data_IF_432911900135
#
_entry.id   IF_432911900135
#
_cell.length_a   1.000
_cell.length_b   1.000
_cell.length_c   1.000
_cell.angle_alpha   90.00
_cell.angle_beta   90.00
_cell.angle_gamma   90.00
#
_symmetry.space_group_name_H-M   'P 1'
#
loop_
_entity.id
_entity.type
_entity.pdbx_description
1 polymer ?
#
# COMPACT_ATOMS: atom_id res chain seq x y z
N UNK A 1 -6.72 -32.42 12.83
CA UNK A 1 -8.28 -32.39 12.44
C UNK A 1 -8.77 -33.57 13.42
N UNK A 2 -8.03 -34.50 13.68
CA UNK A 2 -9.04 -35.75 14.50
C UNK A 2 -9.19 -35.47 15.69
N UNK A 3 -8.53 -34.62 16.73
CA UNK A 3 -8.33 -33.93 18.18
C UNK A 3 -9.82 -33.04 18.06
N UNK A 4 -10.42 -32.64 16.73
CA UNK A 4 -11.71 -31.78 16.91
C UNK A 4 -12.78 -32.19 16.44
N UNK A 5 -12.67 -33.29 15.83
CA UNK A 5 -14.16 -34.16 15.41
C UNK A 5 -14.48 -34.50 17.05
N UNK A 6 -13.16 -35.30 17.70
CA UNK A 6 -13.57 -36.10 18.84
C UNK A 6 -14.39 -35.17 20.12
N UNK A 7 -13.95 -33.75 20.31
CA UNK A 7 -14.95 -32.30 21.03
C UNK A 7 -16.13 -31.86 20.42
N UNK A 8 -16.38 -32.63 19.48
CA UNK A 8 -17.57 -32.13 18.39
C UNK A 8 -18.81 -33.93 18.54
N UNK A 9 -18.12 -34.80 18.92
CA UNK A 9 -18.66 -35.85 19.64
C UNK A 9 -19.10 -36.02 20.75
N UNK A 10 -18.62 -35.77 21.58
CA UNK A 10 -18.41 -35.51 23.23
C UNK A 10 -19.39 -34.48 23.36
N UNK A 11 -19.47 -33.47 22.43
CA UNK A 11 -20.61 -32.27 23.07
C UNK A 11 -22.00 -32.32 22.41
N UNK A 12 -22.51 -33.72 21.45
CA UNK A 12 -23.36 -34.16 20.94
C UNK A 12 -24.39 -35.46 21.78
N UNK A 13 -23.12 -36.28 21.94
CA UNK A 13 -23.69 -37.27 23.12
C UNK A 13 -24.10 -36.57 24.46
N UNK A 14 -23.48 -35.21 24.70
CA UNK A 14 -23.95 -34.95 26.19
C UNK A 14 -25.27 -33.92 25.86
N UNK A 15 -25.67 -33.65 24.75
CA UNK A 15 -27.11 -32.85 24.75
C UNK A 15 -27.92 -34.01 24.83
N UNK A 16 -27.98 -34.69 24.06
CA UNK A 16 -29.14 -36.27 24.07
C UNK A 16 -29.13 -37.27 25.04
N UNK A 17 -28.12 -37.22 26.12
CA UNK A 17 -28.50 -37.70 27.58
C UNK A 17 -28.98 -37.09 28.16
N UNK A 18 -29.09 -35.60 27.93
CA UNK A 18 -30.18 -34.47 28.92
C UNK A 18 -31.34 -34.82 28.64
N UNK A 19 -31.85 -34.69 27.21
CA UNK A 19 -33.01 -34.35 26.98
C UNK A 19 -33.64 -36.24 27.20
N UNK A 20 -33.04 -37.38 27.88
CA UNK A 20 -33.61 -38.67 27.91
C UNK A 20 -33.72 -38.60 29.18
N UNK A 21 -33.66 -37.77 30.40
CA UNK A 21 -33.49 -37.44 31.71
C UNK A 21 -35.16 -37.05 32.13
N UNK A 22 -35.51 -35.86 31.19
CA UNK A 22 -36.40 -35.30 31.10
C UNK A 22 -37.53 -35.47 30.80
N UNK A 23 -37.48 -36.91 29.75
CA UNK A 23 -38.82 -37.91 29.66
C UNK A 23 -38.89 -38.96 30.37
N UNK A 24 -38.11 -39.74 31.21
CA UNK A 24 -38.52 -39.97 32.41
C UNK A 24 -39.15 -39.24 33.59
N UNK A 25 -39.08 -38.78 33.52
CA UNK A 25 -39.70 -37.75 35.13
C UNK A 25 -40.55 -37.75 34.89
N UNK A 26 -41.30 -37.57 33.54
CA UNK A 26 -42.68 -37.48 33.35
C UNK A 26 -43.82 -38.80 33.62
N UNK A 27 -42.95 -39.59 33.90
CA UNK A 27 -43.77 -41.04 33.81
C UNK A 27 -44.74 -41.82 35.25
N UNK A 28 -43.89 -40.84 36.25
CA UNK A 28 -43.63 -41.90 37.91
C UNK A 28 -44.91 -40.71 38.59
N UNK A 29 -45.94 -40.37 38.04
CA UNK A 29 -46.76 -39.89 38.50
C UNK A 29 -48.40 -39.93 38.33
N UNK A 30 -48.25 -41.14 37.84
CA UNK A 30 -50.30 -41.92 37.78
C UNK A 30 -50.10 -43.25 38.74
N UNK A 31 -50.53 -43.31 39.95
CA UNK A 31 -50.70 -44.73 40.33
C UNK A 31 -51.97 -44.01 41.34
N UNK A 32 -53.13 -44.96 41.06
CA UNK A 32 -53.75 -45.15 41.97
C UNK A 32 -55.66 -44.47 42.14
N UNK A 33 -56.34 -45.03 41.27
CA UNK A 33 -58.01 -45.74 41.99
C UNK A 33 -59.06 -44.59 42.44
N UNK A 34 -60.05 -44.35 41.71
CA UNK A 34 -61.10 -44.83 41.68
C UNK A 34 -62.23 -45.03 43.04
N UNK A 35 -63.37 -44.65 43.27
CA UNK A 35 -64.74 -44.29 41.92
C UNK A 35 -65.99 -43.85 42.85
N UNK A 36 -66.68 -43.51 42.36
CA UNK A 36 -67.82 -42.44 42.28
C UNK A 36 -69.31 -42.04 43.24
N UNK A 37 -70.67 -41.69 42.81
CA UNK A 37 -70.39 -40.85 42.27
C UNK A 37 -71.54 -39.28 42.65
N UNK A 38 -71.69 -38.54 41.94
CA UNK A 38 -72.91 -37.72 41.36
C UNK A 38 -72.87 -36.54 40.68
N UNK A 39 -73.44 -36.78 39.70
CA UNK A 39 -74.99 -36.31 38.88
C UNK A 39 -74.97 -34.97 37.99
N UNK A 40 -74.74 -35.24 37.02
CA UNK A 40 -75.36 -34.09 35.65
C UNK A 40 -75.77 -32.85 36.40
N UNK A 41 -75.03 -31.43 35.53
CA UNK A 41 -75.62 -30.47 34.23
C UNK A 41 -75.03 -30.12 33.85
N UNK A 42 -74.91 -30.26 32.53
CA UNK A 42 -73.84 -29.31 31.37
C UNK A 42 -74.58 -27.64 31.43
N UNK A 43 -73.63 -26.90 31.49
CA UNK A 43 -74.00 -25.46 31.00
C UNK A 43 -72.60 -25.17 29.99
N UNK A 44 -73.53 -24.36 28.57
CA UNK A 44 -72.93 -23.87 27.37
C UNK A 44 -71.64 -23.59 27.80
N UNK A 45 -70.46 -23.84 26.51
CA UNK A 45 -69.24 -23.55 26.65
C UNK A 45 -68.89 -21.98 26.29
N UNK A 46 -68.95 -20.69 27.16
CA UNK A 46 -68.39 -19.46 26.83
C UNK A 46 -67.04 -19.56 26.77
N UNK A 47 -66.71 -18.89 25.90
CA UNK A 47 -64.60 -18.55 25.52
C UNK A 47 -64.81 -17.29 26.79
N UNK A 48 -64.01 -17.66 27.71
CA UNK A 48 -63.94 -16.93 28.47
C UNK A 48 -62.10 -16.60 28.02
N UNK A 49 -61.89 -15.85 27.17
CA UNK A 49 -60.84 -14.61 27.11
C UNK A 49 -60.31 -13.66 28.40
N UNK A 50 -59.82 -14.47 28.90
CA UNK A 50 -59.87 -13.59 30.50
C UNK A 50 -58.60 -12.54 30.10
N UNK A 51 -59.01 -11.09 30.71
CA UNK A 51 -58.89 -9.97 29.95
C UNK A 51 -57.47 -9.84 30.63
N UNK A 52 -56.91 -10.41 31.72
CA UNK A 52 -55.77 -10.48 31.87
C UNK A 52 -54.80 -10.92 31.17
N UNK A 53 -54.67 -11.47 30.30
CA UNK A 53 -53.96 -12.62 29.29
C UNK A 53 -53.50 -10.83 27.99
N UNK A 54 -54.51 -10.35 27.90
CA UNK A 54 -54.33 -9.58 26.54
C UNK A 54 -53.77 -8.61 27.36
N UNK A 55 -54.13 -8.01 28.35
CA UNK A 55 -53.48 -6.76 28.92
C UNK A 55 -51.83 -6.71 29.04
N UNK A 56 -51.21 -8.32 29.45
CA UNK A 56 -50.17 -8.33 29.37
C UNK A 56 -49.34 -8.62 28.11
N UNK A 57 -49.99 -9.01 27.01
CA UNK A 57 -49.31 -9.24 25.72
C UNK A 57 -49.47 -7.67 25.29
N UNK A 58 -50.41 -6.91 25.54
CA UNK A 58 -50.43 -5.59 25.12
C UNK A 58 -48.73 -4.42 25.78
N UNK A 59 -48.67 -5.16 27.05
CA UNK A 59 -48.05 -4.48 27.54
C UNK A 59 -46.61 -4.86 27.07
N UNK A 60 -46.29 -6.22 27.25
CA UNK A 60 -45.29 -6.74 26.42
C UNK A 60 -44.90 -6.10 24.79
N UNK A 61 -46.05 -6.06 24.17
CA UNK A 61 -45.72 -5.42 22.71
C UNK A 61 -45.07 -4.21 22.25
N UNK A 62 -45.88 -3.07 23.31
CA UNK A 62 -45.50 -2.14 23.61
C UNK A 62 -44.05 -1.91 24.39
N UNK A 63 -43.60 -2.75 25.52
CA UNK A 63 -42.55 -2.42 25.72
C UNK A 63 -41.54 -3.17 24.16
N UNK A 64 -41.59 -3.49 23.62
CA UNK A 64 -40.53 -3.98 22.36
C UNK A 64 -40.98 -2.98 20.74
N UNK A 65 -41.86 -2.59 21.64
CA UNK A 65 -41.99 -1.17 20.41
C UNK A 65 -41.28 0.28 20.75
N UNK A 66 -41.32 0.15 21.75
CA UNK A 66 -40.68 1.46 22.68
C UNK A 66 -38.84 0.99 22.51
N UNK A 67 -38.91 -0.11 22.67
CA UNK A 67 -36.81 -0.32 22.79
C UNK A 67 -36.85 -0.52 21.62
N UNK A 68 -37.39 -1.14 20.59
CA UNK A 68 -37.28 -1.33 19.06
C UNK A 68 -37.31 0.57 18.30
N UNK A 69 -37.99 1.07 19.26
CA UNK A 69 -38.06 2.54 18.62
C UNK A 69 -37.02 3.55 19.30
N UNK A 70 -36.52 3.06 20.08
CA UNK A 70 -35.24 3.71 21.21
C UNK A 70 -34.20 3.08 20.46
N UNK A 71 -34.19 2.00 19.57
CA UNK A 71 -33.09 1.53 19.03
C UNK A 71 -32.64 2.06 16.87
N UNK A 72 -33.87 2.36 17.02
CA UNK A 72 -33.70 3.40 15.61
C UNK A 72 -33.49 4.76 15.58
N UNK A 73 -33.58 5.59 17.13
CA UNK A 73 -33.54 6.70 17.32
C UNK A 73 -32.02 6.76 17.32
N UNK A 74 -31.25 5.57 18.35
CA UNK A 74 -30.17 6.28 18.52
C UNK A 74 -28.95 5.46 17.19
N UNK A 75 -29.76 4.76 16.24
CA UNK A 75 -28.88 3.86 15.08
C UNK A 75 -29.05 5.42 13.84
N UNK A 76 -30.25 6.08 13.98
CA UNK A 76 -30.13 7.22 13.20
C UNK A 76 -29.13 8.22 13.62
N UNK A 77 -29.20 8.40 15.02
CA UNK A 77 -28.52 9.61 15.77
C UNK A 77 -27.03 9.66 15.13
N UNK A 78 -26.50 8.11 15.60
CA UNK A 78 -25.29 7.86 15.77
C UNK A 78 -25.06 7.85 13.66
N UNK A 79 -25.61 7.33 12.93
CA UNK A 79 -25.14 6.91 11.24
C UNK A 79 -24.82 9.53 11.18
N UNK A 80 -25.81 10.08 11.62
CA UNK A 80 -26.05 11.59 11.71
C UNK A 80 -24.67 12.09 11.99
N UNK A 81 -23.99 11.64 13.59
CA UNK A 81 -22.92 11.93 13.90
C UNK A 81 -21.89 11.39 13.45
N UNK A 82 -21.71 10.27 12.82
CA UNK A 82 -20.51 9.78 12.03
C UNK A 82 -20.94 10.37 10.71
N UNK A 83 -21.83 10.95 9.96
CA UNK A 83 -21.65 11.89 8.61
C UNK A 83 -21.39 13.14 8.97
N UNK A 84 -21.04 13.80 9.81
CA UNK A 84 -20.96 14.73 10.38
C UNK A 84 -19.57 15.16 10.91
N UNK A 85 -19.07 13.59 11.48
CA UNK A 85 -17.24 13.69 11.50
C UNK A 85 -16.62 13.66 10.31
N UNK A 86 -17.50 12.72 9.61
CA UNK A 86 -17.11 12.59 7.87
C UNK A 86 -16.41 13.69 7.08
N UNK A 87 -17.85 14.95 7.06
CA UNK A 87 -17.96 16.04 6.63
C UNK A 87 -16.77 16.69 7.25
N UNK A 88 -16.83 17.36 8.01
CA UNK A 88 -15.71 18.00 9.22
C UNK A 88 -14.01 17.41 8.86
N UNK A 89 -13.88 16.22 8.44
CA UNK A 89 -12.98 15.98 8.17
C UNK A 89 -12.69 15.46 6.71
N UNK A 90 -13.41 15.61 5.57
CA UNK A 90 -13.20 16.72 4.64
C UNK A 90 -12.60 17.71 4.69
N UNK A 91 -13.35 18.41 5.37
CA UNK A 91 -13.53 20.17 5.32
C UNK A 91 -11.98 20.42 5.74
N UNK A 92 -11.24 19.88 6.79
CA UNK A 92 -10.27 20.13 6.69
C UNK A 92 -9.42 19.20 6.12
N UNK A 93 -9.47 18.48 5.44
CA UNK A 93 -8.57 17.76 4.44
C UNK A 93 -8.51 18.65 3.33
N UNK A 94 -9.74 19.30 2.91
CA UNK A 94 -9.53 20.30 1.32
C UNK A 94 -9.01 21.58 2.02
N UNK A 95 -9.25 22.43 3.19
CA UNK A 95 -8.76 23.37 3.66
C UNK A 95 -6.99 23.28 3.82
N UNK A 96 -6.85 21.77 4.43
CA UNK A 96 -4.98 21.37 4.60
C UNK A 96 -4.63 21.01 2.61
N UNK A 97 -5.33 21.21 1.76
CA UNK A 97 -4.79 20.96 0.26
C UNK A 97 -4.79 22.27 0.02
N UNK A 98 -5.59 23.34 0.16
CA UNK A 98 -5.70 24.93 -0.23
C UNK A 98 -4.41 25.47 0.70
N UNK A 99 -4.54 25.05 1.78
CA UNK A 99 -2.85 25.64 2.45
C UNK A 99 -1.89 25.67 1.86
N UNK A 100 -1.43 24.13 1.34
CA UNK A 100 0.00 23.74 0.67
C UNK A 100 -0.24 24.51 -0.71
N UNK A 101 -1.24 24.40 -1.53
CA UNK A 101 -1.75 25.56 -2.56
C UNK A 101 -1.00 27.11 -2.67
N UNK A 102 -1.26 27.52 -1.45
CA UNK A 102 -1.37 28.65 -1.13
C UNK A 102 0.41 29.08 -0.38
N UNK A 103 1.15 27.74 -0.28
CA UNK A 103 1.88 27.78 -0.03
C UNK A 103 3.18 27.44 -1.30
N UNK A 104 3.13 27.05 -2.19
CA UNK A 104 3.84 26.74 -3.54
C UNK A 104 3.64 28.07 -4.56
N UNK A 105 2.78 28.89 -4.13
CA UNK A 105 2.49 30.49 -5.06
C UNK A 105 3.15 31.45 -4.14
N UNK A 106 4.08 31.35 -3.50
CA UNK A 106 4.94 32.75 -2.66
C UNK A 106 5.77 32.88 -3.84
N UNK A 107 5.57 33.64 -4.70
CA UNK A 107 6.67 34.11 -5.64
C UNK A 107 7.37 35.03 -5.08
N UNK A 108 8.84 35.14 -5.70
CA UNK A 108 9.80 35.52 -4.98
C UNK A 108 9.40 37.08 -4.54
N UNK A 109 10.04 37.61 -3.18
CA UNK A 109 10.61 38.76 -3.66
C UNK A 109 12.23 38.96 -2.68
N UNK A 110 13.19 38.82 -3.38
CA UNK A 110 14.16 39.18 -2.43
C UNK A 110 15.78 38.18 -3.58
N UNK A 111 15.86 38.88 -4.28
CA UNK A 111 17.14 38.32 -5.01
C UNK A 111 18.28 37.11 -4.29
N UNK A 112 18.28 36.22 -5.23
CA UNK A 112 19.54 35.15 -4.10
C UNK A 112 19.43 33.90 -5.50
N UNK A 113 19.75 34.19 -6.95
CA UNK A 113 20.30 33.14 -7.81
C UNK A 113 21.66 33.84 -7.91
N UNK A 114 22.24 34.48 -7.60
CA UNK A 114 23.76 34.62 -7.73
C UNK A 114 24.70 34.18 -6.81
N UNK A 115 24.26 34.13 -5.36
CA UNK A 115 24.86 33.75 -4.25
C UNK A 115 24.86 32.18 -4.03
N UNK A 116 23.74 31.86 -4.23
CA UNK A 116 24.22 29.97 -4.05
C UNK A 116 25.28 29.40 -5.20
N UNK A 117 25.20 30.04 -6.68
CA UNK A 117 26.20 29.55 -7.24
C UNK A 117 27.76 29.38 -6.92
N UNK A 118 27.73 30.75 -6.69
CA UNK A 118 29.45 31.40 -6.40
C UNK A 118 30.22 30.62 -5.14
N UNK A 119 29.13 29.94 -4.27
CA UNK A 119 29.44 29.44 -3.34
C UNK A 119 29.41 27.67 -3.52
N UNK A 120 29.07 27.34 -4.26
CA UNK A 120 29.17 25.86 -5.10
C UNK A 120 30.19 25.79 -6.12
N UNK A 121 30.66 26.61 -6.81
CA UNK A 121 31.90 26.53 -7.12
C UNK A 121 33.03 26.83 -6.81
N UNK A 122 32.90 27.58 -5.18
CA UNK A 122 34.36 27.62 -4.16
C UNK A 122 34.12 26.18 -3.21
N UNK A 123 33.87 25.40 -3.21
CA UNK A 123 33.65 24.03 -2.65
C UNK A 123 33.48 22.65 -3.44
N UNK A 124 33.83 22.68 -4.77
CA UNK A 124 33.58 21.51 -5.65
C UNK A 124 34.90 20.43 -5.60
N UNK A 125 34.59 19.37 -5.36
CA UNK A 125 35.69 18.35 -5.26
C UNK A 125 36.78 19.05 -6.16
N UNK A 126 38.03 18.13 -6.01
CA UNK A 126 39.12 18.08 -7.20
C UNK A 126 38.80 17.51 -8.10
N UNK A 127 39.62 17.52 -9.47
CA UNK A 127 39.06 16.91 -10.33
C UNK A 127 40.06 15.35 -10.70
N UNK A 128 39.52 14.41 -10.63
CA UNK A 128 40.00 13.10 -10.46
C UNK A 128 40.86 13.01 -12.12
N UNK A 129 42.53 12.53 -11.56
CA UNK A 129 43.08 12.70 -12.96
C UNK A 129 43.78 11.22 -13.46
N UNK A 130 42.99 10.42 -14.31
CA UNK A 130 43.06 9.54 -14.80
C UNK A 130 43.30 9.38 -16.23
N UNK A 131 43.94 8.22 -16.51
CA UNK A 131 43.71 8.14 -18.04
C UNK A 131 42.71 6.79 -18.23
N UNK A 132 42.17 7.48 -19.10
CA UNK A 132 40.55 6.86 -19.68
C UNK A 132 40.57 5.76 -20.59
N UNK A 133 40.52 4.04 -20.20
CA UNK A 133 40.42 3.06 -20.79
C UNK A 133 39.31 3.25 -21.73
N UNK A 134 38.28 4.44 -22.55
CA UNK A 134 37.09 4.16 -22.95
C UNK A 134 36.18 5.06 -22.36
N UNK A 135 34.55 5.03 -23.08
CA UNK A 135 33.75 5.31 -22.83
C UNK A 135 32.84 4.40 -22.47
N UNK A 136 31.86 5.11 -21.62
CA UNK A 136 30.58 4.27 -20.89
C UNK A 136 29.51 5.04 -21.45
N UNK A 137 28.58 4.25 -22.24
CA UNK A 137 27.11 5.08 -21.88
C UNK A 137 26.19 4.06 -21.94
N UNK A 138 25.30 5.14 -20.85
CA UNK A 138 24.32 4.18 -19.99
C UNK A 138 22.77 5.05 -20.65
N UNK A 139 22.25 3.64 -20.69
CA UNK A 139 20.13 3.83 -21.08
C UNK A 139 20.07 3.90 -19.49
N UNK A 140 19.33 4.08 -19.43
CA UNK A 140 18.24 4.32 -17.74
C UNK A 140 16.78 3.91 -18.21
N UNK A 141 16.34 2.76 -17.91
CA UNK A 141 14.52 2.69 -17.73
C UNK A 141 13.88 2.87 -16.51
N UNK A 142 12.77 2.53 -16.03
CA UNK A 142 11.83 2.61 -14.99
C UNK A 142 11.17 3.73 -14.26
N UNK A 143 10.80 3.25 -12.61
CA UNK A 143 10.42 4.44 -12.49
C UNK A 143 11.82 5.73 -12.17
N UNK A 144 11.49 6.54 -11.34
CA UNK A 144 12.73 7.69 -10.90
C UNK A 144 13.51 7.37 -10.02
N UNK A 145 13.06 6.52 -8.73
CA UNK A 145 14.42 5.57 -7.93
C UNK A 145 14.95 4.61 -8.76
N UNK A 146 14.27 3.75 -9.67
CA UNK A 146 14.97 2.81 -10.10
C UNK A 146 16.28 3.33 -11.49
N UNK A 147 15.90 4.51 -11.81
CA UNK A 147 16.95 5.36 -12.74
C UNK A 147 18.32 5.82 -11.43
N UNK A 148 17.59 6.43 -10.47
CA UNK A 148 18.72 7.16 -9.55
C UNK A 148 19.82 5.73 -9.22
N UNK A 149 19.14 4.50 -8.52
CA UNK A 149 20.08 3.38 -8.77
C UNK A 149 20.74 2.87 -9.48
N UNK A 150 19.89 2.76 -10.67
CA UNK A 150 21.08 2.17 -11.97
C UNK A 150 21.95 3.15 -12.23
N UNK A 151 22.44 4.26 -12.44
CA UNK A 151 22.90 5.61 -12.91
C UNK A 151 24.15 5.44 -11.59
N UNK A 152 23.61 5.28 -10.20
CA UNK A 152 25.01 5.25 -9.11
C UNK A 152 25.87 3.91 -9.36
N UNK A 153 25.16 2.79 -9.52
CA UNK A 153 25.85 1.55 -9.88
C UNK A 153 26.79 1.67 -11.30
N UNK A 154 26.26 2.63 -12.31
CA UNK A 154 26.96 2.59 -13.52
C UNK A 154 27.94 3.49 -13.22
N UNK A 155 28.21 4.55 -12.39
CA UNK A 155 29.15 5.35 -11.84
C UNK A 155 30.04 4.90 -10.80
N UNK A 156 29.73 3.80 -10.02
CA UNK A 156 30.67 3.46 -9.32
C UNK A 156 31.64 2.63 -10.47
N UNK A 157 30.81 1.73 -11.13
CA UNK A 157 31.46 0.85 -12.04
C UNK A 157 32.58 1.38 -13.07
N UNK A 158 31.96 2.87 -13.64
CA UNK A 158 32.76 3.81 -14.42
C UNK A 158 34.49 4.19 -13.51
N UNK A 159 34.27 4.58 -12.67
CA UNK A 159 34.80 4.80 -11.29
C UNK A 159 36.23 3.42 -11.68
N UNK A 160 35.41 1.95 -11.33
CA UNK A 160 36.57 1.07 -11.33
C UNK A 160 37.29 0.71 -12.45
N UNK A 161 36.50 0.97 -13.50
CA UNK A 161 37.37 0.74 -14.27
C UNK A 161 38.05 1.68 -14.94
N UNK A 162 38.28 2.68 -14.65
CA UNK A 162 38.72 3.74 -15.00
C UNK A 162 38.00 4.22 -16.39
N UNK A 163 36.66 4.15 -17.17
CA UNK A 163 36.42 4.85 -17.94
C UNK A 163 35.69 6.13 -17.82
N UNK A 164 35.55 7.03 -19.08
CA UNK A 164 34.68 8.25 -19.03
C UNK A 164 33.24 7.92 -19.46
N UNK A 165 32.81 8.34 -17.96
CA UNK A 165 31.16 8.28 -18.03
C UNK A 165 30.33 9.26 -19.49
N UNK A 166 29.55 9.47 -20.40
CA UNK A 166 28.78 9.69 -21.09
C UNK A 166 27.79 10.33 -20.66
N UNK A 167 26.79 11.28 -20.30
CA UNK A 167 25.90 11.76 -19.35
C UNK A 167 24.81 10.58 -20.01
N UNK A 168 23.96 10.10 -19.09
CA UNK A 168 22.79 8.83 -19.25
C UNK A 168 21.79 9.30 -20.19
N UNK A 169 21.40 8.51 -20.60
CA UNK A 169 20.00 8.62 -21.72
C UNK A 169 18.58 7.88 -20.89
N UNK A 170 18.02 8.82 -20.79
CA UNK A 170 16.70 8.12 -20.77
C UNK A 170 16.09 7.18 -21.98
N UNK A 171 15.67 6.24 -21.62
CA UNK A 171 14.85 5.27 -21.79
C UNK A 171 13.24 6.26 -22.63
N UNK A 172 13.25 6.64 -23.36
CA UNK A 172 11.85 7.11 -23.88
C UNK A 172 10.80 5.55 -24.19
N UNK A 173 11.31 4.44 -24.06
CA UNK A 173 10.30 3.63 -24.36
C UNK A 173 9.69 2.95 -22.99
N UNK A 174 9.84 3.40 -21.95
CA UNK A 174 9.15 3.54 -20.26
C UNK A 174 7.70 3.36 -20.90
N UNK A 175 7.21 2.76 -19.66
CA UNK A 175 5.84 2.11 -19.28
C UNK A 175 4.59 3.57 -19.27
N UNK A 176 5.89 4.55 -18.46
CA UNK A 176 5.19 5.58 -18.58
C UNK A 176 4.93 6.98 -19.44
N UNK A 177 5.22 6.40 -21.17
CA UNK A 177 5.48 7.40 -21.89
C UNK A 177 5.81 8.81 -22.02
N UNK A 178 7.02 8.84 -21.13
CA UNK A 178 7.76 10.10 -21.37
C UNK A 178 8.63 10.39 -21.88
N UNK A 179 8.82 11.86 -22.80
CA UNK A 179 9.61 11.93 -23.85
C UNK A 179 10.92 12.81 -23.17
N UNK A 180 10.54 12.78 -21.86
CA UNK A 180 11.88 13.55 -21.03
C UNK A 180 13.26 12.90 -21.37
N UNK A 181 14.04 13.82 -21.50
CA UNK A 181 15.24 13.60 -21.52
C UNK A 181 15.89 13.66 -20.11
N UNK A 182 17.46 13.04 -20.09
CA UNK A 182 17.88 13.38 -18.67
C UNK A 182 18.27 14.94 -18.34
N UNK A 183 18.57 15.77 -18.54
CA UNK A 183 18.09 17.16 -18.56
C UNK A 183 16.89 17.91 -18.19
N UNK A 184 16.33 17.02 -18.50
CA UNK A 184 14.93 17.55 -18.16
C UNK A 184 14.39 17.42 -17.10
N UNK A 185 14.96 16.09 -16.01
CA UNK A 185 14.59 15.75 -14.70
C UNK A 185 16.04 16.00 -14.09
N UNK A 186 17.03 16.11 -14.40
CA UNK A 186 18.48 15.77 -13.51
C UNK A 186 19.35 17.41 -14.11
N UNK A 187 19.91 18.03 -13.02
CA UNK A 187 20.69 19.15 -12.71
C UNK A 187 22.23 18.57 -13.47
N UNK A 188 22.26 18.36 -15.05
CA UNK A 188 23.29 17.87 -15.60
C UNK A 188 24.73 18.68 -15.19
N UNK A 189 24.79 19.70 -14.89
CA UNK A 189 25.84 20.34 -14.62
C UNK A 189 26.56 20.29 -12.92
N UNK A 190 25.45 20.18 -12.53
CA UNK A 190 25.50 19.76 -11.17
C UNK A 190 25.79 18.17 -11.01
N UNK A 191 25.56 17.25 -11.62
CA UNK A 191 26.09 16.32 -11.65
C UNK A 191 26.98 16.15 -11.96
N UNK A 192 27.70 16.48 -12.90
CA UNK A 192 28.89 16.56 -13.26
C UNK A 192 29.83 16.94 -12.69
N UNK A 193 29.87 18.29 -12.22
CA UNK A 193 30.49 18.98 -11.14
C UNK A 193 30.71 18.08 -9.61
N UNK A 194 29.62 17.42 -9.29
CA UNK A 194 29.75 16.79 -8.11
C UNK A 194 29.90 15.23 -7.90
N UNK A 195 30.54 15.02 -9.34
CA UNK A 195 31.17 13.44 -9.15
C UNK A 195 32.48 14.06 -9.91
N UNK A 196 33.00 15.14 -10.10
CA UNK A 196 34.38 14.96 -10.83
C UNK A 196 35.68 14.56 -9.76
N UNK A 197 35.50 14.20 -8.87
CA UNK A 197 36.59 13.78 -7.76
C UNK A 197 36.76 12.07 -7.78
N UNK A 198 35.54 11.86 -8.92
CA UNK A 198 34.95 9.67 -8.86
C UNK A 198 35.42 9.57 -9.89
N UNK A 199 34.83 10.15 -11.35
CA UNK A 199 34.32 9.88 -12.11
C UNK A 199 34.81 11.29 -13.33
N UNK A 200 34.84 10.79 -14.77
CA UNK A 200 35.02 12.10 -15.54
C UNK A 200 34.05 11.95 -16.18
N UNK A 201 33.28 12.73 -16.44
CA UNK A 201 31.87 12.95 -17.02
C UNK A 201 31.88 13.96 -18.48
N UNK A 202 31.45 13.53 -19.58
CA UNK A 202 31.34 14.26 -20.87
C UNK A 202 29.57 14.27 -21.10
N UNK A 203 28.73 15.31 -21.53
CA UNK A 203 27.72 15.30 -22.01
C UNK A 203 27.34 14.74 -23.24
N UNK A 204 28.21 14.40 -24.28
CA UNK A 204 28.48 13.86 -25.34
C UNK A 204 29.56 12.98 -25.80
N UNK A 205 29.51 12.17 -26.66
CA UNK A 205 30.70 11.20 -27.06
C UNK A 205 31.07 12.06 -28.41
N UNK A 206 32.69 12.11 -27.84
CA UNK A 206 33.82 12.79 -29.10
C UNK A 206 33.77 12.45 -30.40
N UNK A 207 33.50 13.33 -31.15
CA UNK A 207 33.08 12.79 -32.75
C UNK A 207 34.70 11.94 -33.40
N UNK A 208 35.19 11.73 -32.83
CA UNK A 208 36.36 10.81 -33.33
C UNK A 208 35.86 9.38 -33.06
N UNK A 209 35.46 9.01 -31.43
CA UNK A 209 34.67 8.00 -31.13
C UNK A 209 33.74 7.26 -31.86
N UNK A 210 32.74 8.38 -32.04
CA UNK A 210 31.09 8.50 -33.07
C UNK A 210 31.95 8.10 -34.70
N UNK A 211 32.76 8.30 -34.77
CA UNK A 211 33.44 8.05 -36.40
C UNK A 211 33.68 6.34 -36.16
N UNK A 212 34.46 6.24 -35.02
CA UNK A 212 35.38 4.56 -35.13
C UNK A 212 34.23 3.70 -34.92
N UNK A 213 33.21 3.68 -34.12
CA UNK A 213 32.09 3.39 -33.96
C UNK A 213 31.47 2.96 -35.17
N UNK A 214 30.90 4.02 -36.17
CA UNK A 214 30.62 3.60 -37.19
C UNK A 214 31.25 3.39 -38.41
N UNK A 215 32.30 3.16 -38.55
CA UNK A 215 33.63 2.99 -39.40
C UNK A 215 33.77 1.27 -38.96
N UNK A 216 33.75 1.17 -38.18
CA UNK A 216 34.19 -0.76 -37.21
C UNK A 216 32.64 -1.82 -37.14
N UNK A 217 31.85 -0.17 -36.56
CA UNK A 217 30.16 -1.02 -36.64
C UNK A 217 30.02 -1.79 -35.11
N UNK A 218 31.13 -1.67 -34.18
CA UNK A 218 31.29 -2.51 -32.93
C UNK A 218 30.82 -1.54 -31.73
N UNK A 219 29.88 -1.48 -31.17
CA UNK A 219 29.49 -1.02 -29.98
C UNK A 219 28.95 -2.51 -28.70
N UNK A 220 30.09 -2.47 -28.05
CA UNK A 220 29.38 -3.46 -26.95
C UNK A 220 28.43 -3.00 -26.13
N UNK A 221 27.24 -3.74 -26.30
CA UNK A 221 26.41 -3.82 -25.22
C UNK A 221 25.46 -4.30 -24.88
N UNK A 222 25.17 -4.61 -23.04
CA UNK A 222 25.05 -5.22 -22.05
C UNK A 222 23.65 -4.78 -21.55
N UNK A 223 23.19 -5.69 -21.23
CA UNK A 223 22.05 -4.94 -19.63
C UNK A 223 22.98 -5.26 -18.57
N UNK A 224 22.89 -4.77 -17.18
CA UNK A 224 22.98 -4.61 -16.18
C UNK A 224 22.84 -5.83 -15.30
N UNK A 225 23.71 -7.21 -14.78
CA UNK A 225 23.20 -7.87 -13.86
C UNK A 225 22.85 -7.87 -12.82
N UNK A 226 21.77 -8.18 -12.21
CA UNK A 226 21.29 -8.12 -10.73
C UNK A 226 22.57 -8.89 -9.59
N UNK A 227 22.71 -8.21 -8.88
CA UNK A 227 24.25 -8.81 -8.04
C UNK A 227 25.31 -9.25 -8.17
N UNK A 228 25.16 -8.81 -9.27
CA UNK A 228 26.80 -8.94 -10.11
C UNK A 228 27.83 -8.25 -9.42
N UNK A 229 29.29 -8.77 -9.19
CA UNK A 229 30.40 -8.03 -8.59
C UNK A 229 31.02 -7.12 -9.46
N UNK A 230 31.89 -5.96 -8.71
CA UNK A 230 32.95 -5.28 -9.93
C UNK A 230 33.58 -6.32 -10.66
N UNK A 231 34.00 -7.48 -10.07
CA UNK A 231 35.04 -8.26 -11.07
C UNK A 231 34.16 -9.10 -12.11
N UNK A 232 32.55 -8.76 -12.46
CA UNK A 232 32.03 -9.56 -13.21
C UNK A 232 32.01 -8.61 -14.64
N UNK A 233 32.31 -6.92 -13.97
CA UNK A 233 32.51 -6.38 -15.27
C UNK A 233 33.63 -6.42 -15.47
N UNK A 234 34.67 -6.04 -15.29
CA UNK A 234 36.18 -6.23 -15.84
C UNK A 234 36.38 -7.73 -16.24
N UNK A 235 35.99 -8.94 -16.08
CA UNK A 235 36.23 -10.21 -16.56
C UNK A 235 35.70 -10.01 -17.92
N UNK A 236 34.25 -9.52 -18.08
CA UNK A 236 33.17 -9.74 -19.04
C UNK A 236 33.75 -8.20 -20.61
N UNK A 237 34.68 -7.27 -20.23
CA UNK A 237 35.09 -6.28 -20.68
C UNK A 237 36.21 -6.54 -21.48
N UNK A 238 37.36 -7.23 -20.23
CA UNK A 238 39.05 -7.41 -20.67
C UNK A 238 38.94 -8.56 -20.85
N UNK A 239 38.28 -9.70 -20.85
CA UNK A 239 38.65 -11.16 -21.54
C UNK A 239 38.18 -11.67 -22.61
N UNK A 240 36.49 -11.33 -22.39
CA UNK A 240 35.55 -11.63 -23.39
C UNK A 240 35.66 -10.73 -24.97
N UNK A 241 36.56 -9.57 -24.66
CA UNK A 241 36.55 -8.42 -26.00
C UNK A 241 37.48 -8.01 -26.09
#
# INVERSE_FOLDING_TARGET
>A
MEQLNKQLEEGFLLHHHHEQRLINHREVANGDKLEPPESYNEKPYYDDEKPYSKIKLMNKLHFINTMKAEKMKNAVVSKLRIAKIRDLALQFISMLLLLCILFHWKPLRGGGGDVADSDFYKSLPPERVYESNGYLMISSNGGLNQMRSGICDMVAIARYLNVTLIVPQLDNTSFWNDQSQFADIFNVDYFIESLRDEVKILKQLPEDSKLKIAESGSLYSMAPVSWSNMSYYYNKLFYEY
#
